data_IF_419290700859
#
_entry.id   IF_419290700859
#
_cell.length_a   1.000
_cell.length_b   1.000
_cell.length_c   1.000
_cell.angle_alpha   90.00
_cell.angle_beta   90.00
_cell.angle_gamma   90.00
#
_symmetry.space_group_name_H-M   'P 1'
#
loop_
_entity.id
_entity.type
_entity.pdbx_description
1 polymer ?
#
# COMPACT_ATOMS: atom_id res chain seq x y z
N UNK A 1 -21.00 -16.18 -0.05
CA UNK A 1 -22.58 -15.24 -1.27
C UNK A 1 -21.74 -14.65 -2.19
N UNK A 2 -21.31 -15.13 -3.29
CA UNK A 2 -20.18 -14.43 -4.25
C UNK A 2 -21.35 -13.67 -5.07
N UNK A 3 -21.50 -12.00 -5.03
CA UNK A 3 -22.34 -11.89 -6.50
C UNK A 3 -21.35 -11.63 -7.83
N UNK A 4 -22.15 -11.95 -8.50
CA UNK A 4 -21.72 -12.33 -10.08
C UNK A 4 -22.03 -11.26 -11.05
N UNK A 5 -21.72 -11.03 -12.07
CA UNK A 5 -22.08 -10.55 -13.40
C UNK A 5 -21.42 -11.86 -14.06
N UNK A 6 -21.97 -11.92 -15.57
CA UNK A 6 -21.94 -12.77 -16.38
C UNK A 6 -21.36 -12.27 -17.31
N UNK A 7 -21.04 -12.13 -18.15
CA UNK A 7 -20.53 -12.16 -19.62
C UNK A 7 -19.71 -12.42 -20.38
N UNK A 8 -19.88 -13.99 -20.75
CA UNK A 8 -19.56 -15.31 -21.62
C UNK A 8 -18.05 -15.74 -20.49
N UNK A 9 -18.21 -16.83 -20.23
CA UNK A 9 -17.52 -17.59 -19.89
C UNK A 9 -16.47 -17.39 -19.05
N UNK A 10 -16.10 -16.67 -18.46
CA UNK A 10 -14.50 -15.95 -17.44
C UNK A 10 -15.56 -15.49 -16.13
N UNK A 11 -15.26 -16.12 -15.23
CA UNK A 11 -15.76 -15.78 -13.89
C UNK A 11 -14.77 -14.70 -13.75
N UNK A 12 -14.51 -12.97 -13.89
CA UNK A 12 -13.87 -11.75 -13.52
C UNK A 12 -14.25 -11.53 -12.38
N UNK A 13 -13.40 -11.74 -11.32
CA UNK A 13 -13.50 -11.41 -9.71
C UNK A 13 -13.83 -9.63 -9.72
N UNK A 14 -14.71 -9.32 -8.90
CA UNK A 14 -14.90 -7.67 -8.65
C UNK A 14 -13.69 -7.22 -7.75
N UNK A 15 -12.54 -6.29 -8.23
CA UNK A 15 -11.72 -5.55 -7.46
C UNK A 15 -12.06 -4.85 -6.51
N UNK A 16 -13.26 -4.52 -5.96
CA UNK A 16 -14.10 -3.43 -5.31
C UNK A 16 -14.30 -4.23 -4.41
N UNK A 17 -14.76 -5.52 -4.51
CA UNK A 17 -15.41 -6.07 -3.58
C UNK A 17 -14.11 -7.04 -2.72
N UNK A 18 -13.46 -7.57 -3.82
CA UNK A 18 -12.22 -8.13 -3.19
C UNK A 18 -11.11 -7.18 -2.39
N UNK A 19 -11.21 -5.79 -2.30
CA UNK A 19 -10.59 -4.54 -1.66
C UNK A 19 -11.26 -4.98 0.05
N UNK A 20 -12.47 -5.01 0.11
CA UNK A 20 -13.71 -5.10 1.29
C UNK A 20 -12.97 -6.52 2.42
N UNK A 21 -12.72 -7.14 1.36
CA UNK A 21 -12.90 -8.29 1.83
C UNK A 21 -10.67 -8.36 2.58
N UNK A 22 -10.74 -7.54 1.87
CA UNK A 22 -9.20 -7.49 2.14
C UNK A 22 -8.85 -6.78 2.98
N UNK A 23 -9.44 -5.59 3.08
CA UNK A 23 -9.27 -4.75 3.83
C UNK A 23 -9.38 -5.61 5.63
N UNK A 24 -10.62 -6.17 5.65
CA UNK A 24 -11.19 -6.74 6.80
C UNK A 24 -9.69 -7.60 7.59
N UNK A 25 -8.86 -8.08 6.51
CA UNK A 25 -7.85 -9.12 6.99
C UNK A 25 -6.56 -8.37 7.35
N UNK A 26 -6.35 -6.91 6.48
CA UNK A 26 -5.04 -6.62 6.62
C UNK A 26 -4.95 -5.33 7.39
N UNK A 27 -6.38 -4.56 8.12
CA UNK A 27 -6.43 -3.75 8.58
C UNK A 27 -6.94 -4.37 10.00
N UNK A 28 -6.61 -3.21 11.12
CA UNK A 28 -7.41 -3.26 12.54
C UNK A 28 -7.16 -2.20 13.18
N UNK A 29 -8.29 -1.75 13.09
CA UNK A 29 -8.09 -0.14 13.62
C UNK A 29 -7.63 0.72 13.10
N UNK A 30 -6.53 1.38 13.55
CA UNK A 30 -5.46 2.45 13.12
C UNK A 30 -4.38 1.50 12.25
N UNK A 31 -4.14 0.25 13.12
CA UNK A 31 -2.73 -0.60 12.42
C UNK A 31 -3.04 -0.95 10.58
N UNK A 32 -1.85 -1.70 10.28
CA UNK A 32 -2.04 -2.54 9.05
C UNK A 32 -1.17 -2.97 8.42
N UNK A 33 -1.05 -4.66 8.56
CA UNK A 33 -0.26 -5.37 7.85
C UNK A 33 0.84 -4.94 6.79
N UNK A 34 1.83 -5.11 7.57
CA UNK A 34 3.67 -5.07 6.29
C UNK A 34 4.39 -6.37 6.69
N UNK A 35 4.77 -6.81 5.37
CA UNK A 35 5.52 -8.16 5.18
C UNK A 35 6.83 -7.52 5.85
N UNK A 36 7.56 -6.63 5.30
CA UNK A 36 9.21 -6.42 5.86
C UNK A 36 9.58 -4.51 5.72
N UNK A 37 10.42 -4.61 6.51
CA UNK A 37 10.64 -2.97 5.97
C UNK A 37 12.38 -3.18 5.79
N UNK A 38 12.93 -2.67 4.57
CA UNK A 38 14.23 -2.86 4.18
C UNK A 38 14.67 -1.31 3.13
N UNK A 39 15.84 -1.64 3.47
CA UNK A 39 16.86 -0.60 2.51
C UNK A 39 17.00 -1.12 1.14
N UNK A 40 16.95 -0.63 -0.21
CA UNK A 40 16.47 -0.55 -1.18
C UNK A 40 17.61 0.20 -2.10
N UNK A 41 18.52 0.00 -3.18
CA UNK A 41 19.43 0.97 -3.96
C UNK A 41 18.15 1.53 -4.88
N UNK A 42 17.37 0.99 -5.41
CA UNK A 42 16.22 1.42 -6.24
C UNK A 42 15.79 3.25 -6.13
N UNK A 43 16.10 3.86 -7.37
CA UNK A 43 15.74 5.21 -7.46
C UNK A 43 17.39 6.09 -6.17
N UNK A 44 18.29 5.53 -7.13
CA UNK A 44 19.45 6.19 -5.89
C UNK A 44 19.67 5.55 -4.49
N UNK A 45 18.08 5.79 -3.99
CA UNK A 45 17.90 4.16 -2.93
C UNK A 45 16.73 4.92 -2.22
N UNK A 46 16.32 3.95 -1.43
CA UNK A 46 14.92 4.33 -0.71
C UNK A 46 14.83 3.22 0.80
N UNK A 47 14.05 3.72 1.55
CA UNK A 47 13.28 2.93 2.57
C UNK A 47 11.94 2.65 2.06
N UNK A 48 11.89 0.79 2.67
CA UNK A 48 11.05 0.83 1.75
C UNK A 48 10.13 -0.01 3.06
N UNK A 49 8.51 -0.36 3.15
CA UNK A 49 8.00 -0.89 3.45
C UNK A 49 6.90 -1.52 2.38
N UNK A 50 7.55 -3.12 2.31
CA UNK A 50 6.48 -3.90 1.57
C UNK A 50 5.41 -4.14 2.25
N UNK A 51 4.07 -3.65 1.85
CA UNK A 51 2.53 -3.92 2.32
C UNK A 51 2.37 -4.88 1.86
N UNK A 52 0.99 -5.96 2.88
CA UNK A 52 0.43 -6.86 2.51
C UNK A 52 -1.36 -6.39 2.14
N UNK A 53 -2.18 -7.57 1.69
CA UNK A 53 -3.22 -7.08 0.82
C UNK A 53 -3.43 -6.58 -1.11
N UNK A 54 -3.68 -7.45 -1.57
CA UNK A 54 -4.28 -6.98 -2.91
C UNK A 54 -5.38 -7.43 -3.22
N UNK A 55 -5.98 -6.17 -4.33
CA UNK A 55 -7.56 -6.39 -4.64
C UNK A 55 -6.72 -6.65 -6.41
N UNK A 56 -5.93 -7.07 -6.31
CA UNK A 56 -5.62 -7.51 -7.85
C UNK A 56 -4.48 -9.25 -7.93
N UNK A 57 -5.00 -10.11 -8.48
CA UNK A 57 -4.48 -11.43 -8.49
C UNK A 57 -3.68 -11.84 -9.86
N UNK A 58 -2.46 -10.58 -10.37
CA UNK A 58 -1.95 -10.32 -11.39
C UNK A 58 -1.18 -12.34 -11.63
N UNK A 59 -1.07 -12.61 -12.13
CA UNK A 59 -0.75 -13.78 -12.95
C UNK A 59 1.28 -13.67 -12.69
N UNK A 60 1.75 -12.51 -12.79
CA UNK A 60 3.36 -12.18 -12.83
C UNK A 60 3.41 -11.43 -11.37
N UNK A 61 2.67 -11.56 -10.01
CA UNK A 61 2.62 -10.70 -8.91
C UNK A 61 3.86 -11.22 -8.53
N UNK A 62 4.95 -10.36 -8.14
CA UNK A 62 6.26 -10.47 -7.18
C UNK A 62 6.15 -10.69 -6.09
N UNK A 63 5.02 -9.64 -5.29
CA UNK A 63 4.31 -10.08 -3.89
C UNK A 63 4.36 -11.34 -3.31
N UNK A 64 4.01 -12.52 -3.72
CA UNK A 64 3.86 -13.85 -3.21
C UNK A 64 2.81 -13.75 -2.28
N UNK A 65 3.55 -14.33 -1.25
CA UNK A 65 2.55 -14.74 0.05
C UNK A 65 1.90 -13.54 0.69
N UNK A 66 2.66 -12.33 0.65
CA UNK A 66 1.84 -10.98 0.69
C UNK A 66 0.15 -10.59 0.41
N UNK A 67 0.12 -11.14 -0.96
CA UNK A 67 -1.06 -11.15 -2.04
C UNK A 67 -2.50 -12.67 -1.67
N UNK A 68 -1.32 -13.74 -1.79
CA UNK A 68 -2.08 -15.23 -1.76
C UNK A 68 -2.57 -15.12 -0.74
N UNK A 69 -1.76 -14.92 0.42
CA UNK A 69 -1.75 -15.93 1.77
C UNK A 69 -2.07 -14.48 2.65
N UNK A 70 -2.70 -13.30 3.16
CA UNK A 70 -2.37 -12.22 3.52
C UNK A 70 -3.07 -12.54 5.08
N UNK A 71 -3.81 -13.40 5.58
CA UNK A 71 -4.21 -14.12 6.47
C UNK A 71 -2.99 -13.95 7.41
N UNK A 72 -2.07 -15.06 6.58
CA UNK A 72 -1.03 -15.72 7.51
C UNK A 72 0.50 -14.80 7.30
N UNK A 73 0.29 -13.96 6.40
CA UNK A 73 1.42 -12.77 6.34
C UNK A 73 1.68 -11.42 6.94
N UNK A 74 3.29 -11.03 7.10
CA UNK A 74 3.04 -9.73 7.95
C UNK A 74 2.39 -9.55 9.17
N UNK A 75 2.73 -8.95 9.95
CA UNK A 75 2.37 -8.17 11.06
C UNK A 75 1.68 -6.97 11.09
N UNK A 76 0.83 -6.50 11.87
CA UNK A 76 0.14 -5.29 12.03
C UNK A 76 1.00 -4.09 12.78
N UNK A 77 1.28 -3.12 12.62
CA UNK A 77 1.84 -2.10 12.88
C UNK A 77 0.99 -0.72 12.45
N UNK A 78 0.82 0.33 13.97
CA UNK A 78 0.36 1.47 14.04
C UNK A 78 1.47 2.36 12.65
N UNK A 79 0.40 3.34 12.53
CA UNK A 79 1.27 4.18 11.63
C UNK A 79 2.57 4.89 12.04
N UNK A 80 3.14 5.09 12.88
CA UNK A 80 3.71 5.94 14.02
C UNK A 80 4.75 4.92 13.99
N UNK A 81 4.99 3.78 14.34
CA UNK A 81 6.03 2.40 14.21
C UNK A 81 6.57 2.32 12.65
N UNK A 82 5.32 2.56 11.82
CA UNK A 82 5.90 2.11 10.36
C UNK A 82 6.82 3.32 9.64
N UNK A 83 6.33 4.60 10.41
CA UNK A 83 7.09 5.80 9.89
C UNK A 83 8.38 5.40 10.90
N UNK A 84 8.48 5.76 11.68
CA UNK A 84 9.73 5.44 12.80
C UNK A 84 10.62 4.38 11.99
N UNK A 85 10.43 3.36 11.60
CA UNK A 85 11.21 2.46 11.02
C UNK A 85 11.64 3.38 9.51
N UNK A 86 10.75 3.63 8.46
CA UNK A 86 10.91 4.19 7.36
C UNK A 86 12.25 5.42 7.34
N UNK A 87 11.69 6.40 8.35
CA UNK A 87 12.82 7.31 9.33
C UNK A 87 13.90 6.68 9.19
N UNK A 88 14.19 5.70 9.97
CA UNK A 88 15.02 4.98 10.77
C UNK A 88 16.15 4.35 9.55
N UNK A 89 15.42 4.21 8.68
CA UNK A 89 16.29 3.12 7.87
C UNK A 89 16.64 3.94 6.41
N UNK A 90 16.01 5.45 6.14
CA UNK A 90 16.15 6.12 5.61
C UNK A 90 17.76 6.77 6.46
N UNK A 91 17.60 7.41 7.16
CA UNK A 91 18.90 8.45 8.48
C UNK A 91 19.88 7.16 8.03
N UNK A 92 20.23 6.13 8.53
CA UNK A 92 21.00 5.01 8.36
C UNK A 92 21.50 4.94 7.45
N UNK A 93 20.61 5.51 5.91
CA UNK A 93 21.59 4.87 4.57
C UNK A 93 21.64 6.21 4.04
N UNK A 94 21.27 6.98 4.43
CA UNK A 94 21.19 8.80 3.61
C UNK A 94 20.64 8.99 3.10
N UNK A 95 19.38 8.49 2.69
CA UNK A 95 17.93 8.42 2.29
C UNK A 95 17.32 9.67 2.13
N UNK A 96 16.99 9.68 1.19
CA UNK A 96 15.75 10.80 0.76
C UNK A 96 14.44 10.21 0.56
N UNK A 97 14.02 9.27 0.19
CA UNK A 97 13.43 8.37 -0.70
C UNK A 97 12.55 7.23 0.74
N UNK A 98 11.56 7.29 0.88
CA UNK A 98 11.00 6.07 1.27
C UNK A 98 9.65 5.47 0.51
N UNK A 99 9.15 4.66 0.77
CA UNK A 99 8.21 4.03 0.15
C UNK A 99 7.32 2.99 0.45
N UNK A 100 6.03 2.89 0.10
CA UNK A 100 4.95 1.68 0.31
C UNK A 100 5.17 1.09 -0.54
N UNK A 101 4.97 -0.28 -1.16
CA UNK A 101 5.38 -1.02 -1.96
C UNK A 101 4.21 -2.26 -1.82
N UNK A 102 5.02 -3.19 -3.18
CA UNK A 102 4.63 -4.79 -3.13
C UNK A 102 2.88 -5.13 -3.54
N UNK A 103 2.18 -5.03 -2.13
CA UNK A 103 0.94 -5.41 -2.25
C UNK A 103 -0.23 -4.03 -3.12
N UNK A 104 -1.32 -4.02 -2.25
CA UNK A 104 -2.28 -2.73 -2.37
C UNK A 104 -1.87 -1.57 -0.70
N UNK A 105 -1.12 -1.06 -1.55
CA UNK A 105 -0.54 -0.01 -0.51
C UNK A 105 -2.38 1.20 0.14
N UNK A 106 -2.96 1.31 -0.74
CA UNK A 106 -3.98 1.88 -0.72
C UNK A 106 -5.53 1.55 0.07
N UNK A 107 -5.45 -0.32 0.15
CA UNK A 107 -6.16 -1.08 0.89
C UNK A 107 -5.88 0.09 2.49
N UNK A 108 -7.07 0.30 3.39
CA UNK A 108 -6.61 0.69 4.73
C UNK A 108 -6.31 2.67 4.40
N UNK A 109 -7.23 3.10 4.00
CA UNK A 109 -7.10 4.71 3.63
C UNK A 109 -7.07 5.98 4.73
N UNK A 110 -7.46 5.38 5.95
CA UNK A 110 -7.12 5.83 7.25
C UNK A 110 -5.61 5.63 7.57
N UNK A 111 -5.46 4.59 7.26
CA UNK A 111 -3.92 4.18 7.62
C UNK A 111 -3.02 4.84 7.01
N UNK A 112 -2.98 5.03 5.57
CA UNK A 112 -2.09 5.89 4.69
C UNK A 112 -2.01 6.98 5.18
N UNK A 113 -3.54 7.79 5.05
CA UNK A 113 -3.34 9.29 5.45
C UNK A 113 -2.30 9.71 6.85
N UNK A 114 -2.75 8.65 7.56
CA UNK A 114 -1.75 8.57 9.12
C UNK A 114 -0.87 9.25 8.64
N UNK A 115 -0.33 7.95 8.06
CA UNK A 115 1.11 7.66 7.25
C UNK A 115 1.44 9.34 7.13
N UNK A 116 1.12 9.52 6.33
CA UNK A 116 1.52 10.50 5.20
C UNK A 116 1.48 11.80 6.06
N UNK A 117 0.36 12.23 7.32
CA UNK A 117 0.16 13.33 7.48
C UNK A 117 1.60 13.44 8.91
N UNK A 118 1.98 12.02 9.07
CA UNK A 118 3.00 12.04 9.77
C UNK A 118 4.47 12.26 9.65
N UNK A 119 4.13 11.55 8.07
CA UNK A 119 5.46 11.95 7.06
C UNK A 119 5.91 13.62 7.08
N UNK A 120 5.37 14.38 6.95
CA UNK A 120 5.08 15.84 6.81
C UNK A 120 5.74 16.73 7.64
N UNK A 121 6.72 16.10 8.78
CA UNK A 121 7.67 16.12 9.72
C UNK A 121 8.97 16.19 9.46
N UNK A 122 9.29 15.48 7.97
CA UNK A 122 10.45 15.14 7.36
C UNK A 122 10.49 15.37 6.22
N UNK A 123 11.70 15.72 5.94
CA UNK A 123 12.29 16.73 4.27
C UNK A 123 12.97 15.06 3.50
N UNK A 124 11.25 13.96 3.20
CA UNK A 124 11.85 13.06 2.86
C UNK A 124 10.39 12.83 1.49
N UNK A 125 11.02 12.39 0.73
CA UNK A 125 9.80 12.00 -0.71
C UNK A 125 9.62 10.66 0.01
N UNK A 126 8.25 10.78 -0.18
CA UNK A 126 6.95 9.39 -0.27
C UNK A 126 6.76 8.99 -1.54
N UNK A 127 7.42 7.83 -1.84
CA UNK A 127 6.75 7.61 -3.02
C UNK A 127 5.72 6.27 -2.47
N UNK A 128 4.14 6.58 -3.02
CA UNK A 128 3.50 5.54 -3.24
C UNK A 128 3.31 4.61 -4.71
N UNK A 129 2.94 3.58 -3.97
CA UNK A 129 3.18 2.38 -5.31
C UNK A 129 1.85 1.72 -5.36
N UNK A 130 0.79 2.49 -6.18
CA UNK A 130 -0.47 1.48 -6.21
C UNK A 130 -0.64 1.13 -7.74
N UNK A 131 -1.81 0.34 -7.81
CA UNK A 131 -2.46 -0.01 -8.97
C UNK A 131 -4.11 1.10 -9.21
N UNK A 132 -4.07 1.49 -8.66
CA UNK A 132 -4.95 3.20 -8.94
C UNK A 132 -6.31 2.46 -8.88
N UNK A 133 -6.72 1.10 -8.49
CA UNK A 133 -8.49 1.40 -8.58
C UNK A 133 -9.39 1.75 -7.53
N UNK A 134 -8.05 1.86 -6.51
CA UNK A 134 -9.22 2.81 -5.21
C UNK A 134 -9.15 4.19 -5.97
N UNK A 135 -7.80 4.93 -5.99
CA UNK A 135 -8.16 6.30 -6.88
C UNK A 135 -8.82 6.41 -7.99
N UNK A 136 -8.69 5.72 -8.70
CA UNK A 136 -9.73 5.88 -10.16
C UNK A 136 -11.29 5.36 -9.24
N UNK A 137 -11.64 4.66 -8.19
CA UNK A 137 -13.24 4.81 -7.87
C UNK A 137 -13.73 5.91 -6.67
N UNK A 138 -12.65 6.41 -5.79
CA UNK A 138 -12.64 7.49 -5.05
C UNK A 138 -12.51 9.03 -4.93
N UNK A 139 -12.96 9.44 -5.72
CA UNK A 139 -12.73 11.09 -5.94
C UNK A 139 -12.07 11.87 -4.92
N UNK A 140 -12.43 11.74 -3.62
CA UNK A 140 -12.17 12.12 -2.22
C UNK A 140 -11.20 11.47 -2.00
N UNK A 141 -10.42 10.24 -2.39
CA UNK A 141 -9.09 10.19 -1.92
C UNK A 141 -8.70 10.15 -2.58
N UNK A 142 -8.70 10.69 -4.06
CA UNK A 142 -7.43 11.39 -4.62
C UNK A 142 -7.11 12.66 -4.18
N UNK A 143 -8.48 13.83 -3.83
CA UNK A 143 -8.48 15.01 -3.43
C UNK A 143 -7.36 14.94 -2.16
N UNK A 144 -8.06 14.29 -0.66
CA UNK A 144 -7.36 14.26 -0.01
C UNK A 144 -5.77 13.85 -0.14
N UNK A 145 -5.22 12.96 -1.12
CA UNK A 145 -3.92 13.17 -1.05
C UNK A 145 -3.08 14.20 -1.97
N UNK A 146 -4.04 15.14 -2.60
CA UNK A 146 -3.29 15.92 -3.30
C UNK A 146 -2.87 17.06 -2.16
N UNK A 147 -3.29 17.50 -1.88
CA UNK A 147 -2.72 17.88 -0.08
C UNK A 147 -1.31 17.49 -0.02
N UNK A 148 -0.78 16.27 0.01
CA UNK A 148 0.66 16.02 0.62
C UNK A 148 1.85 16.88 -0.59
N UNK A 149 2.73 17.53 0.03
CA UNK A 149 3.77 18.38 -1.24
C UNK A 149 4.57 17.12 -1.57
N UNK A 150 5.05 16.34 -0.49
CA UNK A 150 6.24 15.27 -0.49
C UNK A 150 6.12 14.30 -1.05
N UNK A 151 4.17 14.08 -1.25
CA UNK A 151 3.79 12.47 -2.17
C UNK A 151 4.08 12.53 -3.60
N UNK A 152 4.87 11.27 -3.85
CA UNK A 152 4.39 11.17 -5.33
C UNK A 152 3.80 9.98 -5.43
N UNK A 153 3.21 9.55 -6.59
CA UNK A 153 2.31 8.72 -6.34
C UNK A 153 2.22 8.34 -7.79
N UNK A 154 2.52 6.99 -8.44
CA UNK A 154 3.10 5.84 -8.98
C UNK A 154 2.24 4.77 -9.51
N UNK A 155 0.97 4.96 -10.36
CA UNK A 155 -0.24 4.06 -10.83
C UNK A 155 0.33 2.99 -11.77
N UNK A 156 0.68 1.53 -11.39
CA UNK A 156 1.27 0.89 -12.02
C UNK A 156 -0.17 0.56 -12.95
N UNK A 157 -0.03 0.58 -14.54
CA UNK A 157 -1.16 -0.20 -15.19
C UNK A 157 -0.66 -1.41 -15.46
N UNK A 158 -1.88 -2.76 -15.20
CA UNK A 158 -1.55 -3.83 -14.83
C UNK A 158 -2.36 -4.54 -16.01
#
# INVERSE_FOLDING_TARGET
MWILFTLRGFRMYDPLELTKITERVVVKGREKKYFRFRFTRFYGCSATADSVGCNLRCIFCWSGRAVREPNRTGRFYPPEEVVDRLVDIASKNRCRLVRISGAEPTIGRGHLLSILDLMEGYNLTFILETNGILLGYDRGYVEALSGYKNLHVRVSIK
#
